data_IF_392520653539
#
_entry.id   IF_392520653539
#
_cell.length_a   1.000
_cell.length_b   1.000
_cell.length_c   1.000
_cell.angle_alpha   90.00
_cell.angle_beta   90.00
_cell.angle_gamma   90.00
#
_symmetry.space_group_name_H-M   'P 1'
#
loop_
_entity.id
_entity.type
_entity.pdbx_description
1 polymer ?
#
# COMPACT_ATOMS: atom_id res chain seq x y z
N UNK A 1 -1.44 8.93 26.28
CA UNK A 1 -2.73 8.19 25.67
C UNK A 1 -2.14 8.03 23.90
N UNK A 2 -1.40 7.33 23.53
CA UNK A 2 -1.19 6.15 22.50
C UNK A 2 -2.84 6.20 21.66
N UNK A 3 -3.38 7.21 20.72
CA UNK A 3 -4.68 6.90 19.78
C UNK A 3 -4.18 5.28 19.86
N UNK A 4 -4.98 4.44 20.03
CA UNK A 4 -4.97 2.59 19.35
C UNK A 4 -5.82 2.60 18.37
N UNK A 5 -5.32 3.41 17.04
CA UNK A 5 -6.12 3.62 16.26
C UNK A 5 -6.58 1.82 15.75
N UNK A 6 -7.46 1.38 15.97
CA UNK A 6 -8.05 -0.04 16.15
C UNK A 6 -8.74 0.47 14.30
N UNK A 7 -7.20 0.02 13.30
CA UNK A 7 -7.77 0.01 12.06
C UNK A 7 -8.31 -1.68 11.72
N UNK A 8 -9.46 -1.93 11.07
CA UNK A 8 -10.01 -3.31 11.16
C UNK A 8 -8.69 -3.17 10.01
N UNK A 9 -8.15 -4.69 10.46
CA UNK A 9 -6.88 -5.30 9.17
C UNK A 9 -7.95 -6.05 8.01
N UNK A 10 -7.89 -5.16 7.21
CA UNK A 10 -8.85 -5.23 6.12
C UNK A 10 -8.18 -5.09 4.60
N UNK A 11 -7.80 -6.65 3.88
CA UNK A 11 -7.44 -6.47 2.15
C UNK A 11 -8.20 -6.23 1.89
N UNK A 12 -8.43 -4.63 0.55
CA UNK A 12 -9.84 -4.69 0.23
C UNK A 12 -8.98 -4.29 -1.68
N UNK A 13 -7.88 -4.71 -2.05
CA UNK A 13 -7.10 -5.15 -3.04
C UNK A 13 -7.82 -6.11 -3.69
N UNK A 14 -7.60 -6.40 -4.85
CA UNK A 14 -7.41 -7.67 -5.40
C UNK A 14 -6.45 -7.48 -6.54
N UNK A 15 -5.97 -8.62 -7.45
CA UNK A 15 -4.98 -8.34 -8.86
C UNK A 15 -5.78 -7.65 -9.88
N UNK A 16 -6.74 -7.17 -9.67
CA UNK A 16 -7.35 -6.24 -10.94
C UNK A 16 -7.05 -4.97 -10.49
N UNK A 17 -6.46 -4.34 -9.40
CA UNK A 17 -6.09 -2.93 -8.92
C UNK A 17 -4.50 -2.70 -9.47
N UNK A 18 -4.41 -3.47 -10.49
CA UNK A 18 -3.30 -3.09 -10.81
C UNK A 18 -3.16 -2.19 -11.95
N UNK A 19 -2.04 -1.21 -11.52
CA UNK A 19 -1.71 0.17 -12.27
C UNK A 19 -2.71 1.61 -11.27
N UNK A 20 -3.17 0.75 -10.19
CA UNK A 20 -3.79 1.72 -9.42
C UNK A 20 -3.05 2.27 -8.57
N UNK A 21 -3.19 3.08 -7.50
CA UNK A 21 -2.45 3.80 -6.38
C UNK A 21 -3.54 3.24 -5.27
N UNK A 22 -2.45 2.42 -4.33
CA UNK A 22 -2.83 1.43 -3.37
C UNK A 22 -2.21 1.74 -1.34
N UNK A 23 -2.22 1.93 -0.75
CA UNK A 23 -1.77 1.47 0.84
C UNK A 23 -1.86 0.45 0.84
N UNK A 24 -0.60 -0.22 1.18
CA UNK A 24 -0.13 -1.63 1.64
C UNK A 24 0.11 -1.49 3.05
N UNK A 25 0.05 -2.30 4.31
CA UNK A 25 0.31 -2.64 5.47
C UNK A 25 0.58 -4.23 5.35
N UNK A 26 2.28 -4.21 5.50
CA UNK A 26 2.67 -5.13 6.09
C UNK A 26 3.30 -5.87 7.36
N UNK A 27 3.19 -6.74 7.30
CA UNK A 27 4.13 -7.65 8.94
C UNK A 27 5.51 -7.70 8.48
N UNK A 28 6.36 -7.25 9.25
CA UNK A 28 7.79 -7.12 9.45
C UNK A 28 8.18 -7.86 10.83
N UNK A 29 9.68 -8.45 10.93
CA UNK A 29 10.09 -9.19 11.83
C UNK A 29 10.06 -7.85 13.24
N UNK A 30 10.41 -6.40 12.77
CA UNK A 30 10.09 -5.59 13.81
C UNK A 30 9.09 -4.57 14.53
N UNK A 31 7.74 -5.40 13.45
CA UNK A 31 6.55 -5.41 13.84
C UNK A 31 5.53 -4.70 12.90
N UNK A 32 5.20 -4.00 12.08
CA UNK A 32 4.39 -3.58 10.76
C UNK A 32 5.31 -2.10 9.69
N UNK A 33 4.94 -2.22 8.83
CA UNK A 33 5.58 -1.32 7.68
C UNK A 33 4.36 -0.79 7.07
N UNK A 34 4.16 0.40 6.31
CA UNK A 34 3.67 0.51 4.98
C UNK A 34 4.36 1.36 3.52
N UNK A 35 3.59 1.05 2.66
CA UNK A 35 3.76 0.75 1.38
C UNK A 35 2.89 1.67 0.66
N UNK A 36 3.03 2.82 0.10
CA UNK A 36 1.61 3.27 -0.58
C UNK A 36 2.77 4.21 -2.03
N UNK A 37 1.62 3.63 -2.99
CA UNK A 37 2.26 3.61 -4.24
C UNK A 37 1.81 3.04 -5.63
N UNK A 38 1.87 2.84 -6.34
CA UNK A 38 1.24 2.00 -7.98
C UNK A 38 1.55 0.46 -7.47
N UNK A 39 0.31 -0.20 -7.87
CA UNK A 39 0.49 -1.84 -7.48
C UNK A 39 0.86 -2.12 -9.21
N UNK A 40 1.88 -2.56 -9.33
CA UNK A 40 2.65 -2.98 -10.65
C UNK A 40 2.31 -4.17 -11.19
N UNK A 41 2.10 -4.83 -9.99
CA UNK A 41 2.34 -6.33 -10.56
C UNK A 41 1.15 -7.35 -9.28
N UNK A 42 0.87 -7.99 -8.93
CA UNK A 42 0.23 -9.02 -7.96
C UNK A 42 0.02 -10.27 -8.72
N UNK A 43 1.08 -11.11 -8.82
CA UNK A 43 0.86 -12.82 -8.83
C UNK A 43 2.09 -13.48 -7.85
N UNK A 44 1.79 -15.10 -8.63
CA UNK A 44 3.31 -15.63 -7.55
C UNK A 44 2.80 -15.24 -6.08
N UNK A 45 1.85 -14.76 -5.09
CA UNK A 45 1.81 -14.43 -4.48
C UNK A 45 2.72 -13.32 -3.99
N UNK A 46 3.01 -12.46 -4.83
CA UNK A 46 3.95 -11.56 -4.47
C UNK A 46 2.98 -10.10 -4.71
N UNK A 47 3.03 -8.73 -4.25
CA UNK A 47 2.63 -7.88 -4.89
C UNK A 47 3.91 -7.05 -4.46
N UNK A 48 4.20 -6.31 -6.31
CA UNK A 48 5.16 -5.36 -6.04
C UNK A 48 4.32 -4.01 -6.28
N UNK A 49 4.63 -2.80 -5.37
CA UNK A 49 4.62 -1.46 -4.83
C UNK A 49 5.74 -0.77 -5.48
N UNK A 50 5.55 -0.01 -6.80
CA UNK A 50 6.34 1.25 -7.07
C UNK A 50 5.95 2.90 -6.29
N UNK A 51 6.68 3.08 -5.35
CA UNK A 51 6.95 4.09 -4.50
C UNK A 51 6.67 5.17 -5.52
N UNK A 52 6.25 6.43 -5.17
CA UNK A 52 6.29 7.89 -5.44
C UNK A 52 8.00 8.10 -5.81
N UNK A 53 9.03 7.95 -5.38
CA UNK A 53 10.48 8.08 -5.34
C UNK A 53 10.83 7.00 -6.63
N UNK A 54 10.02 6.02 -7.34
CA UNK A 54 10.60 5.44 -8.39
C UNK A 54 11.11 3.68 -7.67
N UNK A 55 11.11 3.76 -6.30
CA UNK A 55 11.72 2.46 -5.78
C UNK A 55 10.88 1.28 -6.02
N UNK A 56 10.75 0.12 -6.29
CA UNK A 56 10.17 -0.81 -6.23
C UNK A 56 9.95 -1.71 -4.73
N UNK A 57 8.83 -2.10 -4.62
CA UNK A 57 8.97 -2.77 -3.02
C UNK A 57 8.28 -3.76 -3.22
N UNK A 58 8.38 -5.09 -3.00
CA UNK A 58 7.99 -6.34 -2.89
C UNK A 58 7.33 -6.76 -2.04
N UNK A 59 5.99 -7.42 -1.93
CA UNK A 59 5.55 -7.80 0.00
C UNK A 59 4.90 -8.94 -0.65
N UNK A 60 5.30 -9.74 0.02
CA UNK A 60 4.33 -10.97 -0.06
C UNK A 60 3.16 -11.41 0.53
N UNK A 61 2.17 -11.98 -0.30
CA UNK A 61 1.14 -11.75 0.09
C UNK A 61 0.78 -12.10 0.97
N UNK A 62 0.85 -13.33 1.85
CA UNK A 62 0.53 -13.77 3.40
C UNK A 62 1.06 -12.63 4.58
N UNK A 63 2.07 -11.90 4.03
CA UNK A 63 2.46 -10.54 5.89
C UNK A 63 1.51 -9.70 5.21
N UNK A 64 0.24 -9.27 4.02
CA UNK A 64 -0.05 -8.42 3.89
C UNK A 64 -1.53 -8.05 4.95
N UNK A 65 -1.39 -7.62 5.81
CA UNK A 65 -2.38 -7.38 7.02
C UNK A 65 -3.66 -6.50 6.92
N UNK A 66 -3.41 -4.93 5.98
CA UNK A 66 -4.49 -3.90 5.23
C UNK A 66 -3.81 -3.92 3.94
N UNK A 67 -4.43 -3.63 3.11
CA UNK A 67 -4.99 -2.75 1.43
C UNK A 67 -6.35 -2.19 1.23
N UNK A 68 -5.76 -0.51 0.82
CA UNK A 68 -6.74 -0.73 0.16
C UNK A 68 -6.60 0.15 -0.71
N UNK A 69 -7.06 0.72 -2.03
CA UNK A 69 -7.09 1.62 -3.38
C UNK A 69 -7.04 3.10 -2.67
N UNK A 70 -6.26 3.93 -3.00
CA UNK A 70 -6.19 5.32 -1.86
C UNK A 70 -6.56 6.46 -3.41
N UNK A 71 -6.54 7.43 -3.34
CA UNK A 71 -7.03 8.14 -4.48
C UNK A 71 -5.96 9.20 -4.97
N UNK A 72 -5.23 9.64 -5.93
CA UNK A 72 -4.08 10.01 -6.55
C UNK A 72 -3.84 11.24 -5.33
N UNK A 73 -2.63 12.13 -5.20
CA UNK A 73 -2.44 12.93 -4.54
C UNK A 73 -3.30 14.05 -5.20
N UNK A 74 -4.20 15.14 -4.31
CA UNK A 74 -4.78 15.89 -4.79
C UNK A 74 -3.17 17.10 -6.06
N UNK A 75 -4.03 17.28 -6.78
CA UNK A 75 -2.74 18.33 -7.49
C UNK A 75 -2.31 19.64 -6.83
N UNK A 76 -0.99 19.95 -6.98
CA UNK A 76 -0.83 21.18 -6.31
C UNK A 76 -1.68 22.18 -6.47
N UNK A 77 -2.21 23.01 -5.95
CA UNK A 77 -2.75 24.15 -5.66
C UNK A 77 -1.15 25.31 -6.61
N UNK A 78 -1.56 26.43 -7.87
CA UNK A 78 -0.21 27.05 -7.84
C UNK A 78 0.00 27.46 -6.48
N UNK A 79 0.80 28.31 -5.74
CA UNK A 79 1.34 29.07 -5.12
C UNK A 79 0.76 30.78 -5.55
N UNK A 80 0.25 31.69 -4.78
CA UNK A 80 0.19 32.85 -5.78
C UNK A 80 1.53 33.81 -5.81
#
# INVERSE_FOLDING_TARGET
MSPHYGARLVVRITPGDVGRRVSVRRRVPEGFRDAVGVLESWRDGTLTVRRRDGSLVEIAEETVVAAKVVPDPPARRPSP
#
